data_IF_606152705377
#
_entry.id   IF_606152705377
#
_cell.length_a   1.000
_cell.length_b   1.000
_cell.length_c   1.000
_cell.angle_alpha   90.00
_cell.angle_beta   90.00
_cell.angle_gamma   90.00
#
_symmetry.space_group_name_H-M   'P 1'
#
loop_
_entity.id
_entity.type
_entity.pdbx_description
1 polymer ?
#
# COMPACT_ATOMS: atom_id res chain seq x y z
N UNK A 1 -23.09 -9.74 33.03
CA UNK A 1 -23.63 -11.29 32.25
C UNK A 1 -22.92 -11.88 31.26
N UNK A 2 -22.71 -13.17 31.00
CA UNK A 2 -21.52 -13.68 30.68
C UNK A 2 -22.59 -14.09 29.34
N UNK A 3 -21.93 -14.15 28.66
CA UNK A 3 -22.27 -15.53 26.89
C UNK A 3 -21.03 -15.15 26.12
N UNK A 4 -20.15 -17.05 27.01
CA UNK A 4 -18.99 -17.48 26.56
C UNK A 4 -19.51 -18.11 25.16
N UNK A 5 -18.82 -17.52 23.86
CA UNK A 5 -18.80 -18.61 22.80
C UNK A 5 -17.35 -19.52 22.86
N UNK A 6 -17.59 -20.32 23.34
CA UNK A 6 -15.90 -21.01 22.90
C UNK A 6 -16.00 -21.69 21.81
N UNK A 7 -14.62 -21.32 20.95
CA UNK A 7 -14.27 -22.74 19.85
C UNK A 7 -12.59 -22.55 20.49
N UNK A 8 -12.76 -23.67 21.04
CA UNK A 8 -10.68 -23.60 21.20
C UNK A 8 -10.59 -24.92 20.06
N UNK A 9 -9.56 -24.33 19.34
CA UNK A 9 -8.22 -24.22 19.00
C UNK A 9 -7.03 -23.55 18.75
N UNK A 10 -5.64 -23.70 19.34
CA UNK A 10 -4.34 -23.34 18.57
C UNK A 10 -4.25 -21.66 19.10
N UNK A 11 -3.22 -21.39 19.85
CA UNK A 11 -2.68 -19.65 19.23
C UNK A 11 -1.56 -19.72 18.31
N UNK A 12 -1.94 -19.72 17.25
CA UNK A 12 -1.46 -19.25 16.33
C UNK A 12 -0.89 -17.74 16.34
N UNK A 13 -0.24 -17.14 16.82
CA UNK A 13 0.01 -15.58 16.68
C UNK A 13 0.39 -14.79 15.42
N UNK A 14 -0.81 -15.02 14.73
CA UNK A 14 -1.17 -14.80 13.75
C UNK A 14 -0.97 -12.98 13.53
N UNK A 15 0.36 -12.46 13.33
CA UNK A 15 0.82 -11.17 13.21
C UNK A 15 -0.25 -10.79 12.49
N UNK A 16 -0.92 -9.96 12.85
CA UNK A 16 -2.37 -9.47 12.11
C UNK A 16 -1.67 -7.92 11.61
N UNK A 17 -0.03 -7.78 12.07
CA UNK A 17 0.04 -6.33 11.34
C UNK A 17 1.53 -6.76 10.52
N UNK A 18 1.09 -7.02 9.31
CA UNK A 18 2.83 -6.63 8.42
C UNK A 18 3.26 -5.42 8.51
N UNK A 19 4.39 -5.34 9.24
CA UNK A 19 5.59 -4.23 9.62
C UNK A 19 6.63 -4.40 8.35
N UNK A 20 6.32 -2.96 7.75
CA UNK A 20 6.74 -2.84 5.98
C UNK A 20 7.11 -1.01 6.30
N UNK A 21 8.30 -0.60 5.60
CA UNK A 21 8.79 0.70 5.41
C UNK A 21 9.40 1.03 4.01
N UNK A 22 9.19 2.00 3.65
CA UNK A 22 9.81 2.75 2.41
C UNK A 22 10.07 3.86 2.28
N UNK A 23 10.70 4.07 1.12
CA UNK A 23 11.43 5.14 0.54
C UNK A 23 10.95 5.58 -0.55
N UNK A 24 10.96 7.12 -0.77
CA UNK A 24 10.13 7.58 -2.40
C UNK A 24 10.11 8.86 -2.80
N UNK A 25 10.96 8.87 -3.87
CA UNK A 25 10.97 10.65 -4.80
C UNK A 25 9.83 10.75 -5.39
N UNK A 26 9.12 11.74 -5.10
CA UNK A 26 7.54 12.52 -5.67
C UNK A 26 7.62 13.78 -6.09
N UNK A 27 6.59 13.99 -7.09
CA UNK A 27 6.65 15.16 -7.75
C UNK A 27 5.23 15.59 -7.89
N UNK A 28 5.16 16.63 -8.29
CA UNK A 28 3.27 17.15 -8.62
C UNK A 28 4.01 17.86 -9.93
N UNK A 29 2.98 17.71 -11.18
CA UNK A 29 2.93 18.00 -12.29
C UNK A 29 2.28 19.47 -12.60
N UNK A 30 2.43 20.12 -13.82
CA UNK A 30 1.82 21.53 -13.57
C UNK A 30 0.16 21.35 -13.61
N UNK A 31 -0.37 19.92 -14.12
CA UNK A 31 -1.69 19.54 -13.99
C UNK A 31 -1.56 19.35 -12.23
N UNK A 32 -1.09 19.25 -11.09
CA UNK A 32 -1.25 19.22 -9.96
C UNK A 32 -1.91 17.80 -9.74
N UNK A 33 -1.41 16.68 -10.64
CA UNK A 33 -1.19 15.10 -10.21
C UNK A 33 -0.11 15.09 -9.89
N UNK A 34 -0.19 13.85 -8.76
CA UNK A 34 1.03 13.01 -8.14
C UNK A 34 1.59 12.02 -9.31
N UNK A 35 2.99 12.06 -9.44
CA UNK A 35 3.90 10.99 -9.14
C UNK A 35 4.70 10.79 -8.38
N UNK A 36 5.42 9.46 -8.30
CA UNK A 36 6.40 8.96 -7.56
C UNK A 36 7.27 7.81 -7.77
N UNK A 37 8.33 7.73 -8.00
CA UNK A 37 8.82 6.79 -7.55
C UNK A 37 9.30 6.32 -6.08
N UNK A 38 8.81 4.56 -6.38
CA UNK A 38 9.18 4.06 -4.48
C UNK A 38 10.06 2.66 -4.42
N UNK A 39 10.10 2.55 -3.44
CA UNK A 39 11.11 1.32 -2.91
C UNK A 39 10.61 1.24 -1.65
N UNK A 40 9.90 0.02 -1.30
CA UNK A 40 9.25 -0.50 0.17
C UNK A 40 9.76 -2.39 -0.05
N UNK A 41 9.68 -2.01 1.50
CA UNK A 41 9.77 -3.85 2.05
C UNK A 41 8.38 -3.69 2.84
N UNK A 42 7.81 -4.86 2.60
CA UNK A 42 6.89 -5.53 4.00
C UNK A 42 7.11 -6.78 4.11
N UNK A 43 6.76 -7.18 5.34
CA UNK A 43 6.71 -8.52 6.03
C UNK A 43 5.29 -9.56 5.45
N UNK A 44 5.24 -10.64 4.76
CA UNK A 44 4.11 -11.83 4.61
C UNK A 44 3.74 -12.19 5.86
N UNK A 45 2.68 -12.02 6.37
CA UNK A 45 2.11 -13.12 7.23
C UNK A 45 3.62 -14.56 7.34
N UNK A 46 3.97 -14.49 6.78
CA UNK A 46 5.49 -16.03 7.27
C UNK A 46 6.47 -14.98 7.87
N UNK A 47 6.53 -13.93 8.21
CA UNK A 47 7.80 -13.00 8.47
C UNK A 47 8.99 -13.08 7.21
N UNK A 48 8.05 -13.18 6.12
CA UNK A 48 9.16 -13.22 4.85
C UNK A 48 9.07 -11.85 4.42
N UNK A 49 10.62 -11.29 3.93
CA UNK A 49 10.16 -9.73 3.56
C UNK A 49 10.13 -9.88 1.86
N UNK A 50 9.26 -9.06 1.51
CA UNK A 50 8.76 -8.61 0.05
C UNK A 50 9.43 -7.17 -0.23
N UNK A 51 10.17 -7.13 -1.14
CA UNK A 51 10.51 -5.98 -1.99
C UNK A 51 10.19 -5.19 -3.39
N UNK A 52 9.19 -4.58 -3.33
CA UNK A 52 8.83 -3.75 -3.99
C UNK A 52 9.06 -2.40 -4.46
N UNK A 53 9.63 -2.52 -5.65
CA UNK A 53 10.14 -1.15 -6.54
C UNK A 53 8.82 -0.17 -7.59
N UNK A 54 8.64 0.46 -7.98
CA UNK A 54 7.83 0.66 -8.48
C UNK A 54 7.43 2.62 -8.96
N UNK A 55 6.69 2.94 -9.86
CA UNK A 55 5.93 4.58 -10.68
C UNK A 55 4.82 4.77 -10.14
N UNK A 56 4.23 5.53 -9.55
CA UNK A 56 3.18 5.83 -9.11
C UNK A 56 2.96 6.99 -9.86
N UNK A 57 1.28 6.54 -10.09
CA UNK A 57 0.77 8.38 -10.82
C UNK A 57 -0.65 8.28 -10.10
N UNK A 58 -1.25 9.65 -9.61
CA UNK A 58 -2.25 9.97 -8.87
C UNK A 58 -3.11 10.89 -9.28
N UNK A 59 -3.71 10.93 -10.35
CA UNK A 59 -5.02 12.18 -10.66
C UNK A 59 -5.38 12.66 -8.88
N UNK A 60 -5.22 14.21 -9.23
CA UNK A 60 -5.19 14.93 -7.52
C UNK A 60 -6.23 15.72 -7.82
N UNK A 61 -7.39 15.41 -6.69
CA UNK A 61 -8.61 16.74 -6.76
C UNK A 61 -8.32 17.56 -5.46
N UNK A 62 -8.24 18.83 -5.41
CA UNK A 62 -8.91 19.72 -4.39
C UNK A 62 -9.92 20.01 -3.71
N UNK A 63 -10.90 19.16 -3.82
CA UNK A 63 -12.26 19.58 -4.23
C UNK A 63 -13.28 20.53 -2.92
N UNK A 64 -12.07 20.92 -1.52
CA UNK A 64 -12.46 22.23 -0.61
C UNK A 64 -11.83 23.08 -0.91
N UNK A 65 -12.10 24.27 -0.22
CA UNK A 65 -11.73 25.60 -0.57
C UNK A 65 -10.44 25.35 0.17
N UNK A 66 -9.96 24.76 0.77
CA UNK A 66 -8.50 24.51 1.76
C UNK A 66 -7.68 23.83 0.48
N UNK A 67 -6.70 24.67 -0.13
CA UNK A 67 -5.81 23.70 -1.17
C UNK A 67 -5.06 22.75 -0.08
N UNK A 68 -5.05 22.50 0.89
CA UNK A 68 -3.94 21.37 1.51
C UNK A 68 -4.81 20.26 1.34
N UNK A 69 -6.36 20.03 1.38
CA UNK A 69 -6.84 18.92 1.29
C UNK A 69 -7.00 18.51 -0.15
N UNK A 70 -6.24 16.94 -0.52
CA UNK A 70 -6.39 16.77 -1.59
C UNK A 70 -6.89 14.90 -1.20
N UNK A 71 -7.41 14.21 -2.47
CA UNK A 71 -7.77 13.40 -2.53
C UNK A 71 -7.55 12.68 -4.15
N UNK A 72 -6.60 11.61 -4.27
CA UNK A 72 -5.82 11.14 -5.37
C UNK A 72 -6.31 9.73 -6.13
N UNK A 73 -6.50 9.59 -6.78
CA UNK A 73 -6.89 8.33 -7.72
C UNK A 73 -6.03 8.07 -8.73
N UNK A 74 -5.26 6.27 -9.11
CA UNK A 74 -4.57 6.23 -10.10
C UNK A 74 -3.95 4.41 -10.11
N UNK A 75 -2.68 4.59 -10.55
CA UNK A 75 -2.59 3.42 -10.66
C UNK A 75 -0.66 3.32 -10.00
N UNK A 76 -0.24 2.55 -10.20
CA UNK A 76 1.15 2.22 -9.84
C UNK A 76 1.53 0.99 -10.80
N UNK A 77 2.43 0.99 -10.98
CA UNK A 77 3.38 -0.11 -11.91
C UNK A 77 4.84 -0.24 -11.46
N UNK A 78 4.92 -1.38 -11.51
CA UNK A 78 6.43 -1.62 -10.51
C UNK A 78 6.87 -3.57 -10.52
N UNK A 79 7.88 -3.96 -10.10
CA UNK A 79 8.43 -4.76 -9.51
C UNK A 79 8.08 -5.36 -8.11
N UNK A 80 7.42 -6.31 -7.97
CA UNK A 80 7.73 -7.32 -6.87
C UNK A 80 8.41 -8.54 -6.56
N UNK A 81 9.38 -8.90 -5.35
CA UNK A 81 9.97 -10.17 -5.69
C UNK A 81 9.34 -10.87 -4.61
N UNK A 82 9.17 -12.33 -4.87
CA UNK A 82 8.12 -13.03 -3.59
C UNK A 82 9.42 -14.81 -3.16
N UNK A 83 9.31 -15.22 -1.93
CA UNK A 83 9.93 -16.11 -1.34
C UNK A 83 9.28 -16.96 -2.34
N UNK A 84 7.92 -17.12 -1.85
CA UNK A 84 7.42 -18.20 -2.74
C UNK A 84 7.57 -18.45 -4.04
N UNK A 85 8.05 -17.54 -5.07
CA UNK A 85 8.54 -17.70 -6.50
C UNK A 85 10.49 -17.82 -6.58
N UNK A 86 10.84 -18.23 -5.46
CA UNK A 86 12.50 -17.77 -5.83
C UNK A 86 12.95 -16.87 -6.18
N UNK A 87 12.18 -15.69 -5.99
CA UNK A 87 11.88 -14.03 -5.94
C UNK A 87 12.42 -13.94 -7.35
N UNK A 88 12.07 -14.38 -8.07
CA UNK A 88 11.97 -14.03 -9.07
C UNK A 88 10.88 -12.68 -9.56
N UNK A 89 11.68 -11.58 -10.54
CA UNK A 89 10.81 -10.44 -10.74
C UNK A 89 9.06 -10.43 -11.05
N UNK A 90 8.49 -10.44 -10.58
CA UNK A 90 6.53 -10.24 -11.06
C UNK A 90 6.71 -8.69 -11.35
N UNK A 91 6.32 -8.44 -12.26
CA UNK A 91 5.65 -6.86 -12.83
C UNK A 91 4.01 -7.46 -12.24
N UNK A 92 3.91 -5.70 -11.45
CA UNK A 92 2.58 -5.76 -10.86
C UNK A 92 2.34 -3.80 -11.42
N UNK A 93 0.56 -4.07 -11.88
CA UNK A 93 -0.10 -3.01 -12.16
C UNK A 93 -1.17 -2.97 -10.76
N UNK A 94 -1.03 -1.68 -10.54
CA UNK A 94 -2.16 -1.35 -9.47
C UNK A 94 -2.79 -0.59 -8.98
N UNK A 95 -4.43 -0.58 -8.72
CA UNK A 95 -4.95 0.58 -8.74
C UNK A 95 -4.58 1.40 -7.67
N UNK A 96 -4.01 2.39 -7.06
CA UNK A 96 -4.07 3.27 -6.22
C UNK A 96 -5.11 4.23 -5.84
N UNK A 97 -5.25 4.64 -4.40
CA UNK A 97 -5.96 5.60 -3.60
C UNK A 97 -5.46 6.36 -2.56
N UNK A 98 -5.58 7.90 -2.39
CA UNK A 98 -5.32 8.60 -1.33
C UNK A 98 -6.09 9.67 -1.08
N UNK A 99 -5.67 10.12 0.13
CA UNK A 99 -6.33 11.43 0.68
C UNK A 99 -5.40 11.81 1.83
N UNK A 100 -5.35 13.27 1.64
CA UNK A 100 -4.25 13.90 2.55
C UNK A 100 -4.36 15.40 2.39
N UNK A 101 -3.15 16.01 3.72
CA UNK A 101 -3.89 17.38 4.37
C UNK A 101 -2.16 17.62 4.23
N UNK A 102 -1.76 18.66 3.42
CA UNK A 102 -0.64 19.50 3.09
C UNK A 102 0.42 18.29 3.08
N UNK A 103 1.53 17.99 3.90
CA UNK A 103 2.68 17.27 3.57
C UNK A 103 2.56 15.88 4.46
N UNK A 104 1.00 15.13 4.41
CA UNK A 104 0.62 13.88 5.46
C UNK A 104 -0.21 13.17 4.39
N UNK A 105 -0.17 12.67 3.56
CA UNK A 105 -0.59 11.79 2.98
C UNK A 105 -0.99 10.09 3.36
N UNK A 106 -2.75 9.79 3.68
CA UNK A 106 -2.56 8.50 3.79
C UNK A 106 -2.69 7.67 2.24
N UNK A 107 -2.21 6.91 1.61
CA UNK A 107 -2.22 6.05 0.51
C UNK A 107 -2.60 4.57 0.27
N UNK A 108 -3.30 3.92 -0.29
CA UNK A 108 -3.83 2.56 -0.41
C UNK A 108 -3.19 2.47 -1.78
N UNK A 109 -3.14 0.82 -1.23
CA UNK A 109 -3.41 -0.04 -3.09
C UNK A 109 -4.39 -1.46 -2.82
N UNK A 110 -5.19 -1.96 -3.32
CA UNK A 110 -5.61 -3.04 -3.80
C UNK A 110 -4.90 -4.47 -4.55
N UNK A 111 -4.28 -4.83 -4.34
CA UNK A 111 -3.63 -6.52 -4.61
C UNK A 111 -4.53 -7.42 -4.82
N UNK A 112 -5.00 -7.56 -6.56
CA UNK A 112 -6.01 -8.43 -6.83
C UNK A 112 -4.95 -9.74 -6.81
N UNK A 113 -5.77 -11.02 -6.10
CA UNK A 113 -5.42 -12.43 -6.31
C UNK A 113 -6.25 -13.21 -6.51
N UNK A 114 -5.99 -14.68 -6.98
CA UNK A 114 -6.89 -15.35 -7.27
C UNK A 114 -7.63 -16.23 -6.20
N UNK A 115 -8.37 -16.89 -6.47
CA UNK A 115 -9.54 -18.07 -5.63
C UNK A 115 -8.30 -18.60 -4.61
N UNK A 116 -8.75 -18.64 -3.43
CA UNK A 116 -8.01 -18.84 -2.35
C UNK A 116 -6.51 -18.14 -1.59
N UNK A 117 -5.88 -17.15 -2.41
CA UNK A 117 -4.79 -16.42 -1.75
C UNK A 117 -5.29 -14.55 -2.90
N UNK A 118 -4.94 -13.75 -1.80
CA UNK A 118 -4.23 -12.37 -1.93
C UNK A 118 -6.20 -11.50 -2.36
N UNK A 119 -6.50 -11.02 -0.83
CA UNK A 119 -7.83 -10.21 -1.27
C UNK A 119 -6.91 -9.07 -0.20
N UNK A 120 -5.60 -8.30 -0.65
CA UNK A 120 -5.06 -7.51 0.60
C UNK A 120 -5.37 -6.29 -0.24
N UNK A 121 -5.52 -5.42 0.95
CA UNK A 121 -5.40 -4.16 1.10
C UNK A 121 -4.26 -3.49 1.74
N UNK A 122 -3.21 -2.69 0.75
CA UNK A 122 -1.79 -2.90 1.69
C UNK A 122 -2.25 -0.88 1.53
N UNK A 123 -1.94 -0.38 3.21
CA UNK A 123 -2.17 1.06 2.71
C UNK A 123 -0.56 1.72 4.11
N UNK A 124 -0.36 2.73 3.72
CA UNK A 124 1.17 3.36 4.12
C UNK A 124 0.96 4.99 4.14
N UNK A 125 1.40 5.64 5.44
CA UNK A 125 1.49 7.02 5.45
C UNK A 125 2.54 7.47 5.25
N UNK A 126 2.60 8.50 3.82
CA UNK A 126 3.74 9.19 3.31
C UNK A 126 3.61 10.56 3.95
N UNK A 127 4.78 11.16 3.95
CA UNK A 127 4.91 12.33 4.55
C UNK A 127 6.25 12.97 3.88
N UNK A 128 5.58 13.98 2.53
CA UNK A 128 6.29 14.88 2.38
C UNK A 128 7.18 16.13 2.99
N UNK A 129 8.66 15.87 3.30
CA UNK A 129 9.61 16.78 3.92
C UNK A 129 10.55 17.71 2.88
#
# INVERSE_FOLDING_TARGET
MHVSLTTKKKPIANNERPWGGGFGLSRWDEKGNWHGLYAMAFKDSWNKWEPIAGYGWESTWRPLADENFHLGLGFTAGVTARDNWNYIPLPVLLPLASVGYGPVTFQMTYIPGTYNNGNVYFAWMRFQF
#
